data_IF_024577332454
#
_entry.id   IF_024577332454
#
_cell.length_a   1.000
_cell.length_b   1.000
_cell.length_c   1.000
_cell.angle_alpha   90.00
_cell.angle_beta   90.00
_cell.angle_gamma   90.00
#
_symmetry.space_group_name_H-M   'P 1'
#
loop_
_entity.id
_entity.type
_entity.pdbx_description
1 polymer ?
#
# COMPACT_ATOMS: atom_id res chain seq x y z
N UNK A 1 -35.47 -15.86 -27.79
CA UNK A 1 -33.90 -16.35 -27.09
C UNK A 1 -32.90 -15.69 -28.44
N UNK A 2 -33.25 -15.53 -29.76
CA UNK A 2 -31.99 -14.83 -30.02
C UNK A 2 -31.42 -13.55 -29.98
N UNK A 3 -31.83 -12.51 -29.94
CA UNK A 3 -31.68 -11.19 -29.16
C UNK A 3 -30.66 -10.95 -27.95
N UNK A 4 -30.98 -12.21 -27.12
CA UNK A 4 -30.52 -11.99 -26.06
C UNK A 4 -28.72 -12.77 -26.34
N UNK A 5 -28.64 -13.57 -27.33
CA UNK A 5 -27.42 -14.73 -27.78
C UNK A 5 -27.01 -13.41 -27.79
N UNK A 6 -27.31 -12.62 -29.14
CA UNK A 6 -26.36 -11.85 -30.08
C UNK A 6 -25.61 -10.66 -29.16
N UNK A 7 -26.37 -10.04 -28.27
CA UNK A 7 -25.69 -9.05 -27.32
C UNK A 7 -24.59 -9.52 -26.76
N UNK A 8 -24.21 -10.84 -26.07
CA UNK A 8 -23.37 -11.51 -25.38
C UNK A 8 -21.68 -11.72 -25.86
N UNK A 9 -22.12 -11.93 -27.65
CA UNK A 9 -20.72 -11.93 -28.31
C UNK A 9 -20.12 -10.46 -28.93
N UNK A 10 -20.92 -9.44 -28.75
CA UNK A 10 -20.22 -8.39 -29.00
C UNK A 10 -18.85 -8.36 -28.49
N UNK A 11 -17.80 -8.53 -29.28
CA UNK A 11 -16.71 -8.33 -28.90
C UNK A 11 -16.38 -6.77 -28.19
N UNK A 12 -16.10 -6.71 -27.18
CA UNK A 12 -16.40 -5.51 -25.77
C UNK A 12 -17.17 -5.25 -24.75
N UNK A 13 -18.69 -6.23 -24.62
CA UNK A 13 -19.24 -6.27 -23.86
C UNK A 13 -19.15 -7.12 -22.80
N UNK A 14 -18.94 -6.31 -21.04
CA UNK A 14 -18.62 -6.86 -19.82
C UNK A 14 -18.65 -8.44 -19.43
N UNK A 15 -20.02 -8.62 -20.11
CA UNK A 15 -19.62 -9.97 -20.03
C UNK A 15 -19.46 -10.80 -20.76
N UNK A 16 -18.76 -10.13 -21.90
CA UNK A 16 -17.97 -11.31 -22.44
C UNK A 16 -16.67 -12.10 -22.26
N UNK A 17 -16.19 -10.87 -21.84
CA UNK A 17 -14.70 -10.21 -21.43
C UNK A 17 -14.77 -11.51 -19.89
N UNK A 18 -15.78 -11.77 -18.82
CA UNK A 18 -15.83 -12.83 -18.02
C UNK A 18 -15.69 -14.29 -18.21
N UNK A 19 -17.01 -14.14 -19.46
CA UNK A 19 -16.84 -15.62 -20.00
C UNK A 19 -15.46 -16.03 -20.46
N UNK A 20 -14.63 -15.37 -21.17
CA UNK A 20 -13.39 -15.51 -21.97
C UNK A 20 -12.23 -15.89 -20.96
N UNK A 21 -12.76 -14.92 -19.55
CA UNK A 21 -11.70 -15.31 -18.58
C UNK A 21 -11.72 -16.53 -17.85
N UNK A 22 -13.05 -17.02 -17.93
CA UNK A 22 -13.68 -18.02 -17.12
C UNK A 22 -13.14 -19.38 -18.16
N UNK A 23 -13.29 -19.46 -19.31
CA UNK A 23 -13.56 -20.31 -20.29
C UNK A 23 -11.38 -20.65 -20.82
N UNK A 24 -11.24 -19.87 -21.00
CA UNK A 24 -9.74 -19.19 -21.81
C UNK A 24 -8.21 -19.26 -20.70
N UNK A 25 -8.92 -19.02 -19.22
CA UNK A 25 -7.72 -18.85 -17.77
C UNK A 25 -6.95 -20.27 -17.80
N UNK A 26 -7.61 -21.74 -18.19
CA UNK A 26 -7.02 -23.26 -17.92
C UNK A 26 -5.78 -22.92 -18.63
N UNK A 27 -4.13 -23.51 -18.48
CA UNK A 27 -3.63 -23.75 -19.45
C UNK A 27 -3.42 -25.39 -19.17
N UNK A 28 -3.87 -25.79 -20.25
CA UNK A 28 -3.70 -27.56 -20.66
C UNK A 28 -2.47 -28.06 -20.71
N UNK A 29 -1.40 -27.32 -21.11
CA UNK A 29 -0.06 -27.83 -21.10
C UNK A 29 0.95 -28.40 -19.73
N UNK A 30 0.01 -27.77 -18.72
CA UNK A 30 0.43 -28.02 -17.00
C UNK A 30 0.17 -29.17 -16.35
N UNK A 31 1.07 -30.28 -16.52
CA UNK A 31 1.35 -31.23 -16.29
C UNK A 31 1.57 -31.71 -14.87
N UNK A 32 2.41 -30.87 -14.06
CA UNK A 32 2.68 -31.08 -12.88
C UNK A 32 1.03 -30.81 -11.72
N UNK A 33 1.13 -32.03 -10.56
CA UNK A 33 -0.04 -31.87 -9.97
C UNK A 33 -0.30 -30.53 -8.61
N UNK A 34 1.01 -29.68 -8.77
CA UNK A 34 1.33 -28.82 -7.73
C UNK A 34 0.49 -27.69 -8.08
N UNK A 35 1.07 -27.33 -9.83
CA UNK A 35 1.03 -26.25 -10.19
C UNK A 35 -0.21 -26.05 -10.75
N UNK A 36 -1.35 -27.19 -11.41
CA UNK A 36 -2.69 -27.77 -11.55
C UNK A 36 -3.30 -27.35 -9.88
N UNK A 37 -3.26 -27.42 -8.76
CA UNK A 37 -3.78 -27.18 -7.65
C UNK A 37 -3.57 -25.88 -7.36
N UNK A 38 -2.25 -25.31 -7.78
CA UNK A 38 -2.21 -23.30 -7.90
C UNK A 38 -3.30 -22.80 -8.41
N UNK A 39 -2.99 -23.15 -10.00
CA UNK A 39 -3.92 -22.94 -11.29
C UNK A 39 -5.68 -22.63 -10.85
N UNK A 40 -5.69 -24.13 -10.65
CA UNK A 40 -7.56 -24.08 -9.92
C UNK A 40 -8.16 -22.96 -8.66
N UNK A 41 -6.46 -23.35 -8.03
CA UNK A 41 -7.01 -21.92 -6.55
C UNK A 41 -7.12 -20.79 -7.15
N UNK A 42 -6.29 -20.29 -7.86
CA UNK A 42 -5.75 -18.51 -8.72
C UNK A 42 -7.24 -18.77 -9.35
N UNK A 43 -7.78 -19.40 -10.55
CA UNK A 43 -9.00 -19.37 -11.32
C UNK A 43 -10.09 -19.38 -10.34
N UNK A 44 -10.37 -20.11 -9.18
CA UNK A 44 -11.76 -20.14 -7.99
C UNK A 44 -11.28 -18.81 -7.63
N UNK A 45 -10.55 -18.28 -7.04
CA UNK A 45 -10.12 -16.65 -6.21
C UNK A 45 -10.53 -15.68 -7.69
N UNK A 46 -10.40 -15.54 -8.79
CA UNK A 46 -10.91 -14.73 -9.71
C UNK A 46 -12.29 -14.63 -9.85
N UNK A 47 -12.72 -15.80 -10.32
CA UNK A 47 -13.91 -16.09 -10.33
C UNK A 47 -15.14 -15.59 -9.22
N UNK A 48 -14.36 -15.68 -7.98
CA UNK A 48 -15.30 -15.01 -6.91
C UNK A 48 -15.04 -13.29 -6.42
N UNK A 49 -14.24 -13.22 -7.09
CA UNK A 49 -13.99 -11.44 -6.99
C UNK A 49 -14.78 -10.77 -8.12
N UNK A 50 -15.04 -11.44 -9.03
CA UNK A 50 -15.58 -10.80 -10.43
C UNK A 50 -17.17 -11.37 -10.37
N UNK A 51 -17.49 -12.51 -9.27
CA UNK A 51 -18.62 -12.34 -8.60
C UNK A 51 -19.16 -11.19 -7.70
N UNK A 52 -18.50 -11.11 -6.79
CA UNK A 52 -18.29 -10.21 -5.65
C UNK A 52 -18.55 -8.49 -6.39
N UNK A 53 -17.78 -8.77 -7.56
CA UNK A 53 -17.47 -7.30 -7.80
C UNK A 53 -19.36 -7.10 -8.62
N UNK A 54 -19.54 -7.81 -9.76
CA UNK A 54 -20.80 -7.78 -10.13
C UNK A 54 -21.69 -7.67 -9.34
N UNK A 55 -22.09 -8.25 -8.42
CA UNK A 55 -23.07 -8.37 -7.28
C UNK A 55 -23.18 -6.70 -6.77
N UNK A 56 -21.79 -6.28 -6.35
CA UNK A 56 -21.94 -5.06 -5.82
C UNK A 56 -22.16 -3.46 -6.63
N UNK A 57 -22.21 -4.29 -8.01
CA UNK A 57 -22.99 -3.30 -9.82
C UNK A 57 -23.89 -3.52 -9.40
N UNK A 58 -24.86 -4.42 -8.84
CA UNK A 58 -26.03 -5.15 -9.65
C UNK A 58 -26.81 -4.31 -8.19
N UNK A 59 -26.51 -3.88 -7.30
CA UNK A 59 -27.03 -3.13 -6.14
C UNK A 59 -26.99 -2.17 -6.17
N UNK A 60 -26.70 -1.12 -7.14
CA UNK A 60 -26.59 0.30 -6.94
C UNK A 60 -27.81 1.33 -6.76
N UNK A 61 -27.67 1.20 -5.24
CA UNK A 61 -28.51 2.54 -4.33
C UNK A 61 -29.83 2.61 -4.97
N UNK A 62 -30.34 3.05 -3.51
CA UNK A 62 -31.58 4.22 -3.85
C UNK A 62 -30.92 5.49 -3.87
N UNK A 63 -31.44 6.48 -4.03
CA UNK A 63 -31.02 7.71 -4.21
C UNK A 63 -31.13 8.47 -2.23
N UNK A 64 -31.93 7.65 -1.55
CA UNK A 64 -32.09 7.80 -0.16
C UNK A 64 -30.51 7.18 0.70
N UNK A 65 -30.35 6.14 0.26
CA UNK A 65 -29.00 5.58 0.87
C UNK A 65 -27.83 6.09 0.25
N UNK A 66 -27.98 6.49 -0.86
CA UNK A 66 -26.64 7.57 -1.22
C UNK A 66 -26.84 9.16 -0.37
N UNK A 67 -27.84 9.83 0.02
CA UNK A 67 -27.62 10.65 1.24
C UNK A 67 -27.41 10.48 2.20
N UNK A 68 -28.08 9.79 2.62
CA UNK A 68 -27.62 9.04 4.13
C UNK A 68 -26.19 8.86 4.56
N UNK A 69 -25.41 8.12 3.61
CA UNK A 69 -24.43 8.17 3.46
C UNK A 69 -23.56 9.39 3.30
N UNK A 70 -24.08 10.42 2.69
CA UNK A 70 -23.03 11.80 2.61
C UNK A 70 -23.29 12.23 3.70
N UNK A 71 -24.12 11.97 4.54
CA UNK A 71 -24.79 12.84 6.26
C UNK A 71 -24.05 12.32 6.83
N UNK A 72 -23.50 10.92 6.80
CA UNK A 72 -22.78 10.15 7.44
C UNK A 72 -21.52 10.61 7.86
N UNK A 73 -21.09 10.42 6.16
CA UNK A 73 -19.39 11.20 5.96
C UNK A 73 -19.27 12.53 6.44
N UNK A 74 -20.22 13.65 6.23
CA UNK A 74 -20.25 14.86 6.34
C UNK A 74 -20.34 15.14 8.15
N UNK A 75 -20.86 14.27 9.12
CA UNK A 75 -20.88 14.62 10.18
C UNK A 75 -19.45 14.11 10.79
N UNK A 76 -19.34 12.59 9.89
CA UNK A 76 -17.94 12.39 10.84
C UNK A 76 -16.57 13.01 10.17
N UNK A 77 -16.68 13.89 9.31
CA UNK A 77 -15.71 15.06 8.95
C UNK A 77 -16.10 16.35 9.60
N UNK A 78 -17.17 16.55 10.33
CA UNK A 78 -17.73 17.76 10.83
C UNK A 78 -16.72 17.37 12.37
N UNK A 79 -17.45 16.06 13.34
CA UNK A 79 -16.59 15.83 14.12
C UNK A 79 -15.02 15.32 14.07
N UNK A 80 -14.85 15.24 13.26
CA UNK A 80 -12.95 15.24 13.00
C UNK A 80 -12.46 16.76 12.89
N UNK A 81 -13.11 17.67 12.23
CA UNK A 81 -12.59 18.79 11.88
C UNK A 81 -12.75 19.64 13.45
N UNK A 82 -13.55 19.43 14.37
CA UNK A 82 -13.98 20.03 15.46
C UNK A 82 -13.35 19.50 16.72
N UNK A 83 -12.78 18.38 16.47
CA UNK A 83 -11.40 17.89 17.29
C UNK A 83 -10.76 18.33 17.38
N UNK A 84 -10.35 18.48 16.28
CA UNK A 84 -8.70 18.77 15.48
C UNK A 84 -8.52 20.35 15.77
N UNK A 85 -9.49 21.13 15.19
CA UNK A 85 -9.55 22.71 16.31
C UNK A 85 -8.98 22.57 17.40
N UNK A 86 -10.87 21.91 18.19
CA UNK A 86 -10.59 22.20 19.61
C UNK A 86 -9.20 21.60 20.07
N UNK A 87 -8.38 20.77 19.80
CA UNK A 87 -7.29 20.20 20.12
C UNK A 87 -6.12 21.60 19.56
N UNK A 88 -6.14 21.92 18.60
CA UNK A 88 -5.80 23.24 18.04
C UNK A 88 -5.19 24.24 19.17
N UNK A 89 -6.79 25.11 19.62
CA UNK A 89 -7.31 26.03 20.07
C UNK A 89 -6.87 25.67 21.70
N UNK A 90 -7.07 24.79 22.08
CA UNK A 90 -6.30 24.08 23.47
C UNK A 90 -4.96 24.22 23.39
N UNK A 91 -4.15 23.57 22.84
CA UNK A 91 -2.60 23.47 22.70
C UNK A 91 -2.38 25.10 22.69
N UNK A 92 -3.00 26.04 21.75
CA UNK A 92 -2.59 27.71 21.59
C UNK A 92 -3.02 28.36 22.60
N UNK A 93 -4.10 28.10 23.48
CA UNK A 93 -4.40 28.86 24.37
C UNK A 93 -3.35 28.84 25.56
N UNK A 94 -3.01 27.24 25.98
CA UNK A 94 -2.10 26.63 27.04
C UNK A 94 -0.91 27.19 26.23
N UNK A 95 0.16 27.29 25.43
CA UNK A 95 1.06 27.61 24.88
C UNK A 95 0.78 29.60 25.20
N UNK A 96 0.18 29.80 24.74
CA UNK A 96 -0.21 31.53 25.78
C UNK A 96 0.20 31.37 27.07
N UNK A 97 -1.28 30.74 27.41
CA UNK A 97 -0.94 30.68 29.13
C UNK A 97 0.43 30.21 29.88
N UNK A 98 0.89 29.91 28.86
CA UNK A 98 2.79 29.35 29.40
C UNK A 98 3.56 30.24 29.52
N UNK A 99 3.58 31.29 28.25
CA UNK A 99 4.31 32.43 28.19
C UNK A 99 4.14 33.13 28.99
N UNK A 100 3.09 34.02 29.44
CA UNK A 100 2.38 34.87 29.85
C UNK A 100 3.06 34.90 31.92
N UNK A 101 2.65 33.85 32.46
CA UNK A 101 3.06 33.12 33.43
C UNK A 101 4.43 32.85 34.22
N UNK A 102 4.61 33.61 35.83
CA UNK A 102 6.01 33.01 36.08
C UNK A 102 5.46 31.75 36.99
N UNK A 103 6.06 30.67 37.25
CA UNK A 103 5.78 29.14 37.50
C UNK A 103 5.34 29.53 39.03
N UNK A 104 4.44 28.97 39.73
CA UNK A 104 4.30 29.13 40.86
C UNK A 104 4.03 26.68 41.32
N UNK A 105 4.45 26.51 42.24
CA UNK A 105 4.71 25.14 42.34
C UNK A 105 3.52 24.36 42.25
N UNK A 106 2.35 25.09 42.24
CA UNK A 106 0.91 24.05 42.71
C UNK A 106 0.06 24.19 41.14
N UNK A 107 0.64 24.88 40.47
CA UNK A 107 -0.04 24.70 38.72
C UNK A 107 0.66 23.87 38.04
N UNK A 108 1.51 23.14 38.34
CA UNK A 108 1.84 21.61 37.41
C UNK A 108 0.60 20.34 37.16
N UNK A 109 -0.43 19.92 38.33
CA UNK A 109 -1.44 19.72 37.73
C UNK A 109 -1.97 19.73 36.85
N UNK A 110 -2.36 21.29 36.53
CA UNK A 110 -3.17 21.87 35.64
C UNK A 110 -2.37 21.80 34.68
N UNK A 111 -1.24 21.54 34.67
CA UNK A 111 -0.26 21.96 33.15
C UNK A 111 -0.02 20.52 32.84
N UNK A 112 -0.45 19.52 33.32
CA UNK A 112 -0.67 18.12 33.33
C UNK A 112 -1.95 17.60 32.79
N UNK A 113 -2.70 18.13 33.36
CA UNK A 113 -4.53 18.15 32.46
C UNK A 113 -4.85 17.96 31.20
N UNK A 114 -4.22 19.00 30.40
CA UNK A 114 -4.86 19.43 29.59
C UNK A 114 -4.13 18.67 28.52
N UNK A 115 -2.81 18.09 28.65
CA UNK A 115 -2.04 17.28 27.90
C UNK A 115 -3.22 15.78 28.01
N UNK A 116 -3.22 15.71 29.20
CA UNK A 116 -4.06 14.49 29.85
C UNK A 116 -5.60 14.19 28.79
N UNK A 117 -5.88 15.46 28.89
CA UNK A 117 -7.08 15.22 27.73
C UNK A 117 -7.41 15.67 26.81
N UNK A 118 -6.21 16.19 26.11
CA UNK A 118 -6.36 15.42 24.63
C UNK A 118 -5.69 14.43 23.77
N UNK A 119 -4.55 13.56 25.46
CA UNK A 119 -4.72 12.23 24.94
C UNK A 119 -5.85 11.25 25.20
N UNK A 120 -6.84 11.48 25.94
CA UNK A 120 -7.72 10.89 26.32
C UNK A 120 -8.93 11.26 24.66
N UNK A 121 -9.02 12.30 24.48
CA UNK A 121 -9.83 12.99 23.27
C UNK A 121 -9.34 12.01 22.20
N UNK A 122 -8.06 11.92 21.82
CA UNK A 122 -7.20 11.20 20.44
C UNK A 122 -7.05 9.40 21.05
N UNK A 123 -7.26 8.93 22.11
CA UNK A 123 -7.42 7.81 22.41
C UNK A 123 -8.95 6.76 22.15
N UNK A 124 -10.15 8.37 22.59
CA UNK A 124 -11.42 7.91 22.55
C UNK A 124 -12.21 7.97 20.95
N UNK A 125 -11.61 8.88 20.64
CA UNK A 125 -11.97 9.22 19.21
C UNK A 125 -11.87 8.04 17.86
N UNK A 126 -10.79 7.17 18.11
CA UNK A 126 -10.59 5.88 17.13
C UNK A 126 -11.65 4.86 17.47
N UNK A 127 -12.52 5.22 18.96
CA UNK A 127 -13.46 4.48 19.42
C UNK A 127 -14.40 4.54 19.20
N UNK A 128 -15.05 6.38 19.22
CA UNK A 128 -15.73 6.99 18.61
C UNK A 128 -16.29 6.54 17.22
N UNK A 129 -15.30 6.88 16.10
CA UNK A 129 -15.51 6.47 14.91
C UNK A 129 -15.62 4.63 14.69
N UNK A 130 -14.85 3.62 15.69
CA UNK A 130 -15.13 2.79 14.98
C UNK A 130 -17.26 2.46 15.64
N UNK A 131 -17.61 3.04 16.72
CA UNK A 131 -18.63 3.20 16.67
C UNK A 131 -19.48 3.23 15.60
N UNK A 132 -19.32 4.64 15.09
CA UNK A 132 -20.11 5.92 14.05
C UNK A 132 -20.06 4.75 12.77
N UNK A 133 -19.35 3.99 12.34
CA UNK A 133 -18.97 2.97 11.66
C UNK A 133 -19.36 1.82 11.32
N UNK A 134 -19.61 1.22 12.77
CA UNK A 134 -20.59 0.34 13.01
C UNK A 134 -22.00 0.51 12.54
N UNK A 135 -22.77 2.07 13.13
CA UNK A 135 -23.79 2.01 13.28
C UNK A 135 -23.97 2.83 11.36
N UNK A 136 -23.21 3.35 10.46
CA UNK A 136 -23.08 3.53 9.17
C UNK A 136 -23.42 2.27 8.76
N UNK A 137 -23.11 0.94 9.25
CA UNK A 137 -23.69 -0.54 8.53
C UNK A 137 -25.06 -1.15 8.99
N UNK A 138 -25.97 -0.16 9.55
CA UNK A 138 -27.11 -0.82 9.96
C UNK A 138 -28.42 0.19 9.28
N UNK A 139 -29.26 -0.03 7.89
CA UNK A 139 -30.39 0.30 7.24
C UNK A 139 -31.59 -0.05 8.05
N UNK A 140 -32.24 0.43 9.11
CA UNK A 140 -33.22 0.15 8.94
C UNK A 140 -34.44 -0.92 9.93
N UNK A 141 -35.16 -0.80 10.44
CA UNK A 141 -35.91 -0.72 11.75
C UNK A 141 -36.21 -2.17 12.46
N UNK A 142 -35.16 -2.95 12.35
CA UNK A 142 -35.16 -4.23 13.00
C UNK A 142 -34.12 -4.26 14.00
N UNK A 143 -33.48 -2.85 14.50
CA UNK A 143 -32.42 -2.48 15.44
C UNK A 143 -32.77 -3.44 16.65
N UNK A 144 -33.59 -2.98 16.85
CA UNK A 144 -34.51 -4.00 18.53
C UNK A 144 -34.19 -4.96 18.55
N UNK A 145 -34.72 -5.87 17.21
CA UNK A 145 -34.93 -7.32 17.65
C UNK A 145 -33.02 -7.90 17.01
N UNK A 146 -32.38 -6.84 16.58
CA UNK A 146 -31.24 -7.25 15.68
C UNK A 146 -30.56 -7.14 17.06
N UNK A 147 -30.61 -6.24 18.39
CA UNK A 147 -29.38 -6.17 19.54
C UNK A 147 -30.01 -7.41 20.29
N UNK A 148 -31.04 -7.80 20.02
CA UNK A 148 -31.55 -8.98 21.01
C UNK A 148 -30.78 -10.31 20.51
N UNK A 149 -30.58 -10.80 18.95
CA UNK A 149 -29.66 -11.10 18.08
C UNK A 149 -28.40 -11.23 18.34
N UNK A 150 -28.36 -10.14 18.53
CA UNK A 150 -26.90 -9.49 18.12
C UNK A 150 -25.81 -10.07 19.68
N UNK A 151 -26.79 -9.71 20.81
CA UNK A 151 -26.46 -10.58 21.89
C UNK A 151 -25.95 -12.03 21.86
N UNK A 152 -27.11 -12.52 21.38
CA UNK A 152 -27.05 -14.32 21.28
C UNK A 152 -26.04 -14.70 20.06
N UNK A 153 -25.53 -14.08 19.16
CA UNK A 153 -24.41 -14.21 18.00
C UNK A 153 -23.29 -13.88 18.20
N UNK A 154 -22.93 -12.90 19.20
CA UNK A 154 -21.89 -12.31 19.62
C UNK A 154 -21.54 -13.31 20.67
N UNK A 155 -22.15 -13.85 21.76
CA UNK A 155 -21.88 -15.33 22.44
C UNK A 155 -21.37 -16.49 21.42
N UNK A 156 -21.93 -16.46 20.27
CA UNK A 156 -21.63 -17.83 19.53
C UNK A 156 -20.65 -17.45 17.98
N UNK A 157 -20.36 -16.07 17.72
CA UNK A 157 -19.40 -15.68 16.81
C UNK A 157 -18.41 -15.18 17.36
N UNK A 158 -17.88 -15.21 18.82
CA UNK A 158 -16.75 -15.32 19.31
C UNK A 158 -16.19 -16.66 19.40
N UNK A 159 -17.12 -17.94 19.42
CA UNK A 159 -16.62 -19.12 18.72
C UNK A 159 -16.60 -19.76 17.42
N UNK A 160 -17.02 -18.96 16.54
CA UNK A 160 -17.21 -19.11 15.04
C UNK A 160 -16.42 -18.19 14.19
N UNK A 161 -15.43 -17.31 14.49
CA UNK A 161 -14.86 -16.18 13.34
C UNK A 161 -13.78 -17.67 13.38
N UNK A 162 -13.34 -17.84 12.17
CA UNK A 162 -11.91 -18.24 12.04
C UNK A 162 -11.25 -17.00 12.20
N UNK A 163 -9.75 -17.68 12.54
CA UNK A 163 -8.54 -16.87 12.68
C UNK A 163 -8.29 -15.34 12.01
N UNK A 164 -8.53 -14.13 12.40
CA UNK A 164 -8.12 -13.02 11.69
C UNK A 164 -6.90 -12.89 10.88
N UNK A 165 -6.86 -12.59 9.75
CA UNK A 165 -5.88 -12.27 8.77
C UNK A 165 -5.28 -10.80 8.83
N UNK A 166 -3.79 -10.90 9.18
CA UNK A 166 -3.03 -10.15 9.88
C UNK A 166 -2.59 -9.11 8.49
N UNK A 167 -3.20 -7.77 8.68
CA UNK A 167 -3.00 -6.71 7.87
C UNK A 167 -1.62 -6.32 8.22
N UNK A 168 -0.88 -6.35 7.18
CA UNK A 168 0.51 -5.97 7.45
C UNK A 168 0.80 -4.68 7.12
N UNK A 169 -0.66 -3.48 6.02
CA UNK A 169 -0.74 -2.26 5.51
C UNK A 169 -0.40 -1.68 6.91
N UNK A 170 -1.62 -1.87 7.53
CA UNK A 170 -2.43 -0.61 8.74
C UNK A 170 -1.13 -1.06 9.61
N UNK A 171 -0.35 -2.02 9.95
CA UNK A 171 0.60 -2.23 11.15
C UNK A 171 2.01 -1.12 11.06
N UNK A 172 2.25 -1.50 9.42
CA UNK A 172 3.13 -0.63 8.93
C UNK A 172 3.06 0.89 9.03
N UNK A 173 2.45 1.03 8.60
CA UNK A 173 1.27 2.43 8.60
C UNK A 173 1.54 3.51 9.89
N UNK A 174 1.16 2.78 11.06
CA UNK A 174 1.10 2.91 12.02
C UNK A 174 2.74 3.06 12.96
N UNK A 175 3.33 2.13 12.55
CA UNK A 175 5.12 2.20 12.45
C UNK A 175 5.55 3.37 12.17
N UNK A 176 5.24 3.72 10.87
CA UNK A 176 5.99 4.35 9.95
C UNK A 176 5.17 5.72 10.82
N UNK A 177 4.09 6.22 10.97
CA UNK A 177 3.87 7.51 11.46
C UNK A 177 4.45 7.43 12.81
N UNK A 178 4.71 6.85 14.00
CA UNK A 178 5.14 6.61 15.32
C UNK A 178 6.69 7.20 15.23
N UNK A 179 7.14 6.65 14.10
CA UNK A 179 9.05 7.16 13.37
C UNK A 179 8.83 8.40 12.91
N UNK A 180 8.45 8.72 12.11
CA UNK A 180 8.47 10.16 12.11
C UNK A 180 8.20 11.53 12.88
N UNK A 181 7.11 10.95 13.82
CA UNK A 181 6.51 11.50 15.01
C UNK A 181 7.78 11.63 15.74
N UNK A 182 8.59 11.15 16.29
CA UNK A 182 9.97 10.52 16.75
C UNK A 182 11.00 11.36 16.36
N UNK A 183 11.25 11.55 15.25
CA UNK A 183 12.13 12.61 14.42
C UNK A 183 11.59 14.05 14.37
N UNK A 184 10.47 14.40 14.09
CA UNK A 184 10.32 15.62 14.58
C UNK A 184 10.63 16.10 15.96
N UNK A 185 10.30 14.94 16.75
CA UNK A 185 10.30 15.55 18.34
C UNK A 185 11.76 15.40 19.18
N UNK A 186 12.18 14.88 18.52
CA UNK A 186 13.65 14.60 18.90
C UNK A 186 14.47 15.27 19.36
N UNK A 187 14.97 16.38 18.92
CA UNK A 187 15.29 18.05 19.27
C UNK A 187 14.84 18.36 20.45
N UNK A 188 13.93 18.43 20.46
CA UNK A 188 12.60 19.12 21.64
C UNK A 188 12.70 18.00 23.41
N UNK A 189 12.86 16.53 22.74
CA UNK A 189 13.12 15.60 23.65
C UNK A 189 13.66 14.32 23.34
N UNK A 190 15.29 14.61 23.86
CA UNK A 190 16.45 13.44 23.18
C UNK A 190 16.10 12.17 23.98
N UNK A 191 14.72 11.68 24.56
CA UNK A 191 14.26 10.74 25.77
C UNK A 191 13.62 9.89 24.64
N UNK A 192 12.71 11.07 23.95
CA UNK A 192 11.76 10.41 22.63
C UNK A 192 12.34 8.83 22.01
N UNK A 193 13.49 8.98 21.44
CA UNK A 193 13.64 7.86 20.80
C UNK A 193 14.21 6.67 21.15
N UNK A 194 14.69 7.11 22.82
CA UNK A 194 14.79 5.55 23.82
C UNK A 194 13.01 4.95 24.11
N UNK A 195 12.37 5.99 24.59
CA UNK A 195 11.05 5.60 24.30
C UNK A 195 10.31 4.42 23.42
N UNK A 196 10.76 5.35 22.02
CA UNK A 196 10.74 4.38 20.50
C UNK A 196 10.94 3.50 20.25
N UNK A 197 12.35 3.27 21.54
CA UNK A 197 12.76 1.87 20.72
C UNK A 197 12.51 0.57 21.83
N UNK A 198 11.45 1.20 22.74
CA UNK A 198 11.35 0.51 23.94
C UNK A 198 9.82 0.22 23.49
N UNK A 199 9.23 0.76 23.05
CA UNK A 199 7.39 0.76 22.87
C UNK A 199 7.88 -0.58 21.13
N UNK A 200 8.81 -0.34 20.18
CA UNK A 200 8.90 -0.82 19.00
C UNK A 200 9.19 -2.56 19.55
N UNK A 201 10.27 -2.52 20.31
CA UNK A 201 10.84 -4.13 21.29
C UNK A 201 9.27 -4.29 21.42
N UNK A 202 8.82 -3.92 22.39
CA UNK A 202 7.63 -4.34 22.90
C UNK A 202 5.93 -4.88 22.18
N UNK A 203 6.10 -4.07 20.83
CA UNK A 203 5.09 -3.47 19.97
C UNK A 203 5.23 -5.19 18.62
N UNK A 204 6.63 -5.27 18.44
CA UNK A 204 7.32 -5.84 18.05
C UNK A 204 7.14 -7.68 18.67
N UNK A 205 7.44 -7.72 19.99
CA UNK A 205 7.13 -9.13 20.69
C UNK A 205 5.31 -9.84 20.96
N UNK A 206 4.67 -8.30 21.22
CA UNK A 206 3.14 -8.49 20.86
C UNK A 206 2.75 -9.36 19.95
N UNK A 207 2.94 -8.11 18.48
CA UNK A 207 2.60 -8.56 17.19
C UNK A 207 2.76 -10.18 16.90
N UNK A 208 4.25 -10.05 16.89
CA UNK A 208 5.02 -11.72 16.51
C UNK A 208 3.99 -12.14 17.77
N UNK A 209 3.77 -12.56 19.00
CA UNK A 209 2.89 -13.39 19.61
C UNK A 209 1.45 -13.31 18.65
N UNK A 210 0.85 -12.15 18.47
CA UNK A 210 -0.36 -12.30 18.06
C UNK A 210 -0.36 -12.76 16.81
N UNK A 211 0.50 -12.97 15.83
CA UNK A 211 0.64 -13.09 14.51
C UNK A 211 0.40 -14.61 14.71
N UNK A 212 1.51 -15.57 15.58
CA UNK A 212 2.26 -16.90 15.53
C UNK A 212 0.62 -17.94 16.53
N UNK A 213 -0.35 -16.99 17.44
CA UNK A 213 -1.09 -18.03 18.00
C UNK A 213 -2.71 -17.55 17.54
N UNK A 214 -2.69 -16.22 16.81
CA UNK A 214 -4.24 -15.81 16.75
C UNK A 214 -4.63 -15.85 15.35
N UNK A 215 -3.32 -15.14 14.42
CA UNK A 215 -3.67 -15.07 12.75
C UNK A 215 -3.28 -16.64 12.20
N UNK A 216 -4.84 -16.26 10.72
CA UNK A 216 -4.23 -17.16 10.00
C UNK A 216 -3.40 -16.73 8.57
N UNK A 217 -2.01 -17.74 7.97
CA UNK A 217 -0.57 -17.21 7.10
C UNK A 217 -2.03 -17.03 5.44
N UNK A 218 -1.85 -15.32 5.09
CA UNK A 218 -2.30 -14.87 3.95
C UNK A 218 -2.43 -15.36 2.80
N UNK A 219 -4.19 -15.73 2.43
CA UNK A 219 -4.27 -16.99 1.29
C UNK A 219 -3.28 -16.23 -0.11
N UNK A 220 -3.22 -15.17 -0.32
CA UNK A 220 -2.60 -14.72 -1.94
C UNK A 220 -1.00 -14.91 -1.16
N UNK A 221 -0.71 -14.78 -2.79
CA UNK A 221 1.05 -14.61 -2.46
C UNK A 221 1.45 -13.32 -2.99
N UNK A 222 0.86 -12.43 -1.90
CA UNK A 222 1.08 -11.03 -2.34
C UNK A 222 2.55 -10.45 -2.61
N UNK A 223 2.52 -9.84 -3.77
CA UNK A 223 4.41 -9.56 -4.17
C UNK A 223 4.77 -9.23 -2.97
N UNK A 224 5.26 -9.75 -2.38
CA UNK A 224 6.11 -8.97 -1.07
C UNK A 224 7.18 -7.67 -1.95
N UNK A 225 7.61 -7.51 -2.92
CA UNK A 225 8.73 -7.05 -3.47
C UNK A 225 8.34 -5.26 -3.47
N UNK A 226 6.50 -5.31 -3.92
CA UNK A 226 5.91 -4.24 -4.41
C UNK A 226 5.43 -3.51 -3.22
N UNK A 227 5.20 -4.35 -1.61
CA UNK A 227 4.89 -3.69 -0.70
C UNK A 227 5.90 -3.07 0.14
N UNK A 228 7.50 -4.01 0.44
CA UNK A 228 8.32 -3.34 0.98
C UNK A 228 8.62 -1.75 -0.49
N UNK A 229 8.80 -2.00 -1.22
CA UNK A 229 8.87 -0.91 -1.84
C UNK A 229 8.25 0.22 -1.53
N UNK A 230 6.70 0.60 -1.72
CA UNK A 230 6.03 1.32 -1.14
C UNK A 230 6.24 1.72 -0.13
N UNK A 231 6.24 1.27 1.18
CA UNK A 231 6.88 1.45 1.92
C UNK A 231 7.73 2.11 2.57
N UNK A 232 9.01 1.56 1.82
CA UNK A 232 10.27 2.04 1.58
C UNK A 232 10.25 3.41 1.53
N UNK A 233 9.07 3.95 0.36
CA UNK A 233 9.30 4.97 -0.80
C UNK A 233 8.41 5.85 0.32
N UNK A 234 7.21 5.80 1.15
CA UNK A 234 6.47 6.43 2.14
C UNK A 234 7.65 6.41 3.28
N UNK A 235 8.54 5.82 3.76
CA UNK A 235 9.30 6.02 5.09
C UNK A 235 10.55 7.04 4.51
N UNK A 236 11.19 7.26 3.29
CA UNK A 236 12.41 7.64 2.93
C UNK A 236 11.26 8.97 2.74
N UNK A 237 10.47 9.54 1.62
CA UNK A 237 9.98 10.61 0.80
C UNK A 237 9.28 11.63 1.46
N UNK A 238 7.97 11.09 2.55
CA UNK A 238 7.64 12.08 3.33
C UNK A 238 7.85 12.11 4.54
N UNK A 239 7.96 10.95 5.11
CA UNK A 239 8.85 10.94 6.57
C UNK A 239 10.32 11.38 6.87
N UNK A 240 10.95 10.66 5.92
CA UNK A 240 12.43 11.08 6.70
C UNK A 240 13.06 12.21 6.13
N UNK A 241 12.68 12.71 4.97
CA UNK A 241 13.29 13.81 4.39
C UNK A 241 12.31 15.16 5.10
N UNK A 242 10.98 14.66 5.19
CA UNK A 242 9.83 15.74 5.56
C UNK A 242 10.55 16.51 7.02
N UNK A 243 10.78 15.29 7.97
CA UNK A 243 11.23 15.79 9.50
C UNK A 243 12.61 15.89 9.55
N UNK A 244 13.67 15.70 8.28
CA UNK A 244 15.01 16.34 7.91
C UNK A 244 15.55 17.81 7.70
N UNK A 245 13.92 17.92 6.86
CA UNK A 245 13.88 19.16 6.46
C UNK A 245 13.49 20.67 7.80
N UNK A 246 12.23 19.80 7.80
CA UNK A 246 11.82 20.43 9.55
C UNK A 246 12.88 20.86 10.45
N UNK A 247 13.51 19.56 11.12
CA UNK A 247 14.72 20.06 11.93
C UNK A 247 15.59 21.29 11.35
N UNK A 248 16.03 21.11 10.17
CA UNK A 248 17.02 22.02 9.48
C UNK A 248 16.51 23.24 9.35
N UNK A 249 15.26 23.55 9.37
CA UNK A 249 14.93 24.37 9.70
C UNK A 249 14.68 25.40 11.11
N UNK A 250 13.87 24.36 11.93
CA UNK A 250 14.22 24.77 13.03
C UNK A 250 15.31 24.77 14.18
N UNK A 251 16.24 23.75 13.99
CA UNK A 251 18.07 24.46 14.05
C UNK A 251 18.04 25.79 13.31
N UNK A 252 18.10 26.00 12.45
CA UNK A 252 18.53 27.48 11.59
C UNK A 252 17.53 28.58 12.15
N UNK A 253 16.52 28.85 12.36
CA UNK A 253 15.54 29.94 12.45
C UNK A 253 15.15 29.71 13.55
N UNK A 254 15.09 28.50 14.54
CA UNK A 254 13.59 28.78 15.45
C UNK A 254 14.86 29.38 16.61
N UNK A 255 14.37 30.66 17.29
CA UNK A 255 15.01 31.29 18.36
C UNK A 255 14.61 30.32 20.22
N UNK A 256 15.89 29.79 20.47
CA UNK A 256 15.63 29.07 21.72
C UNK A 256 15.17 29.84 22.58
N UNK A 257 14.53 29.11 23.89
CA UNK A 257 13.99 29.62 24.96
C UNK A 257 15.61 30.60 26.08
N UNK A 258 15.02 32.00 26.00
CA UNK A 258 15.60 32.65 26.90
C UNK A 258 15.93 32.22 28.42
N UNK A 259 15.20 31.87 28.59
CA UNK A 259 14.80 31.57 30.18
C UNK A 259 15.79 29.91 30.86
N UNK A 260 15.43 28.71 29.76
CA UNK A 260 15.70 27.59 30.10
C UNK A 260 16.83 27.24 29.11
N UNK A 261 17.32 25.48 29.15
CA UNK A 261 18.00 25.00 28.21
C UNK A 261 19.14 25.08 28.01
N UNK A 262 20.34 24.22 26.62
CA UNK A 262 21.25 24.63 26.85
C UNK A 262 21.96 26.14 26.11
N UNK A 263 20.76 26.05 25.26
CA UNK A 263 20.99 27.56 24.24
C UNK A 263 20.18 29.10 24.27
N UNK A 264 20.38 29.43 25.93
CA UNK A 264 19.56 30.33 26.74
C UNK A 264 20.54 31.57 26.19
N UNK A 265 21.82 31.59 25.53
CA UNK A 265 22.18 33.20 24.96
C UNK A 265 22.84 33.12 23.64
N UNK A 266 22.04 32.12 23.00
CA UNK A 266 22.23 32.10 21.30
C UNK A 266 21.18 32.54 20.63
N UNK A 267 20.90 33.51 19.39
CA UNK A 267 20.17 33.45 19.21
C UNK A 267 19.49 32.75 18.12
N UNK A 268 19.96 31.88 17.32
CA UNK A 268 19.87 29.91 17.08
C UNK A 268 20.90 29.45 17.32
N UNK A 269 20.27 28.20 17.35
CA UNK A 269 20.72 26.65 17.72
C UNK A 269 21.99 26.35 17.14
N UNK A 270 22.23 26.80 15.81
CA UNK A 270 23.16 26.55 15.23
C UNK A 270 24.53 27.40 15.36
N UNK A 271 23.82 28.48 15.96
CA UNK A 271 25.33 29.30 16.83
C UNK A 271 25.90 27.99 17.76
N UNK A 272 25.27 27.44 18.16
CA UNK A 272 26.10 26.40 19.17
C UNK A 272 26.83 25.52 18.83
N UNK A 273 27.14 25.05 17.88
CA UNK A 273 27.63 24.79 16.88
C UNK A 273 29.20 25.24 16.66
N UNK A 274 28.83 26.39 16.36
CA UNK A 274 30.09 27.43 16.13
C UNK A 274 30.67 27.67 17.34
N UNK A 275 30.22 27.52 18.38
CA UNK A 275 30.58 27.97 19.80
C UNK A 275 31.82 26.46 20.27
N UNK A 276 30.58 25.50 20.27
CA UNK A 276 31.47 23.95 20.81
C UNK A 276 32.83 23.96 19.75
N UNK A 277 32.57 24.11 18.26
CA UNK A 277 33.32 24.30 17.20
C UNK A 277 34.66 25.11 18.27
N UNK A 278 34.99 25.77 18.35
CA UNK A 278 35.72 27.48 19.16
C UNK A 278 36.22 26.52 20.27
N UNK A 279 35.24 25.99 20.96
CA UNK A 279 35.84 25.17 22.23
C UNK A 279 36.88 23.71 22.27
N UNK A 280 36.44 22.94 21.02
CA UNK A 280 36.97 22.32 20.50
C UNK A 280 38.31 22.42 20.25
N UNK A 281 39.02 23.49 19.43
CA UNK A 281 39.99 24.00 18.89
C UNK A 281 41.08 24.59 19.94
N UNK A 282 40.47 24.72 21.05
CA UNK A 282 41.34 25.30 22.59
C UNK A 282 41.75 23.50 22.90
N UNK A 283 40.98 22.93 22.89
CA UNK A 283 41.20 21.91 23.79
C UNK A 283 42.42 20.93 23.63
N UNK A 284 42.89 21.09 22.20
CA UNK A 284 44.27 20.86 21.61
C UNK A 284 44.75 20.19 20.12
N UNK A 285 45.36 20.12 19.71
CA UNK A 285 46.05 20.13 18.19
C UNK A 285 45.61 18.33 17.85
N UNK A 286 45.16 17.47 18.77
CA UNK A 286 44.68 16.04 18.15
C UNK A 286 43.35 16.34 17.76
N UNK A 287 42.58 17.28 18.00
CA UNK A 287 40.77 17.81 17.20
C UNK A 287 40.92 18.74 16.44
N UNK A 288 41.81 19.28 15.72
CA UNK A 288 42.31 20.80 14.91
C UNK A 288 41.47 20.61 13.63
N UNK A 289 41.76 19.13 13.15
CA UNK A 289 40.71 18.75 11.98
C UNK A 289 39.32 19.06 12.24
N UNK A 290 38.55 18.86 13.28
CA UNK A 290 37.25 19.22 12.78
C UNK A 290 36.80 20.70 12.66
N UNK A 291 37.35 21.09 13.52
CA UNK A 291 36.69 23.25 13.05
C UNK A 291 37.59 23.22 11.83
N UNK A 292 38.44 22.68 10.67
CA UNK A 292 38.41 22.86 9.78
C UNK A 292 37.92 22.38 8.62
N UNK A 293 37.19 21.00 9.11
CA UNK A 293 36.60 20.75 8.04
C UNK A 293 35.02 21.22 8.39
N UNK A 294 34.73 21.80 9.09
CA UNK A 294 33.24 22.54 9.73
C UNK A 294 33.53 23.70 8.92
N UNK A 295 34.57 24.22 8.90
CA UNK A 295 34.45 25.74 7.73
C UNK A 295 34.75 25.27 6.27
N UNK A 296 35.72 24.68 6.09
CA UNK A 296 35.81 23.72 4.72
C UNK A 296 34.02 23.66 4.27
N UNK A 297 33.27 23.06 4.82
CA UNK A 297 32.45 22.50 4.07
C UNK A 297 31.24 22.95 4.38
N UNK A 298 31.04 24.07 4.90
CA UNK A 298 29.80 24.44 5.57
C UNK A 298 30.00 25.75 5.61
N UNK A 299 30.82 26.64 5.58
CA UNK A 299 30.89 28.29 5.23
C UNK A 299 31.50 28.80 3.75
N UNK A 300 32.22 27.68 3.20
CA UNK A 300 32.44 27.90 1.95
C UNK A 300 31.32 27.10 1.28
N UNK A 301 31.19 28.17 0.21
CA UNK A 301 29.68 27.74 -0.94
C UNK A 301 30.16 26.99 -1.98
N UNK A 302 31.61 26.57 -1.73
CA UNK A 302 32.26 25.61 -3.22
C UNK A 302 31.76 24.28 -2.71
N UNK A 303 31.94 23.28 -1.96
CA UNK A 303 31.24 22.38 -1.52
C UNK A 303 30.01 21.95 -1.95
N UNK A 304 29.41 22.72 -1.39
CA UNK A 304 27.93 22.68 -1.36
C UNK A 304 27.49 22.87 -3.52
N UNK A 305 28.19 23.76 -4.18
CA UNK A 305 28.15 23.42 -5.71
C UNK A 305 28.59 21.61 -6.24
N UNK A 306 29.86 21.99 -5.71
CA UNK A 306 29.99 20.87 -5.87
C UNK A 306 29.26 18.97 -5.97
N UNK A 307 28.87 19.05 -4.31
CA UNK A 307 28.24 18.31 -3.92
C UNK A 307 26.87 18.13 -4.73
N UNK A 308 25.94 18.97 -5.04
CA UNK A 308 24.78 19.55 -6.07
C UNK A 308 25.13 18.96 -7.21
N UNK A 309 26.31 19.16 -7.81
CA UNK A 309 26.82 18.97 -9.62
C UNK A 309 26.92 17.31 -9.29
N UNK A 310 27.57 16.44 -8.02
CA UNK A 310 27.71 15.29 -8.24
C UNK A 310 26.08 14.68 -7.97
N UNK A 311 25.50 15.12 -7.26
CA UNK A 311 23.87 14.57 -7.50
C UNK A 311 23.17 14.66 -8.29
N UNK A 312 23.19 16.08 -9.19
CA UNK A 312 22.97 15.83 -10.46
C UNK A 312 23.07 15.29 -11.77
N UNK A 313 24.56 14.76 -11.97
CA UNK A 313 25.20 14.32 -12.61
C UNK A 313 24.97 12.61 -12.11
N UNK A 314 24.52 12.04 -10.98
CA UNK A 314 24.26 10.84 -10.43
C UNK A 314 22.78 10.70 -10.70
N UNK A 315 22.34 11.60 -10.86
CA UNK A 315 20.62 11.49 -10.96
C UNK A 315 20.39 11.51 -12.26
N UNK A 316 21.49 12.72 -13.25
CA UNK A 316 21.55 11.96 -15.41
C UNK A 316 21.54 10.89 -15.64
N UNK A 317 23.12 10.06 -14.70
CA UNK A 317 23.32 8.94 -15.22
C UNK A 317 22.20 7.71 -14.64
N UNK A 318 21.77 7.84 -13.75
CA UNK A 318 20.36 6.97 -13.16
C UNK A 318 19.33 7.27 -14.06
N UNK A 319 18.56 8.37 -14.78
CA UNK A 319 17.56 8.37 -15.62
C UNK A 319 18.44 7.70 -16.74
N UNK A 320 19.50 7.70 -17.08
CA UNK A 320 19.86 7.32 -18.46
C UNK A 320 20.10 5.98 -18.62
N UNK A 321 20.38 5.47 -17.46
CA UNK A 321 20.42 4.08 -16.90
C UNK A 321 19.03 3.09 -17.08
N UNK A 322 18.03 3.99 -16.52
CA UNK A 322 16.80 3.70 -16.55
C UNK A 322 16.14 3.73 -17.64
N UNK A 323 16.58 4.57 -18.38
CA UNK A 323 15.66 5.07 -20.12
C UNK A 323 16.37 3.55 -20.88
N UNK A 324 17.84 2.91 -20.89
CA UNK A 324 18.67 1.91 -21.41
C UNK A 324 18.02 1.11 -20.94
N UNK A 325 17.72 0.49 -19.91
CA UNK A 325 17.16 -0.44 -19.34
C UNK A 325 15.48 -0.51 -19.56
N UNK A 326 14.51 0.87 -20.03
CA UNK A 326 13.31 0.02 -20.56
C UNK A 326 13.32 -0.42 -21.93
N UNK A 327 14.61 0.70 -22.95
CA UNK A 327 15.02 -0.03 -24.40
C UNK A 327 14.79 -1.29 -24.70
N UNK A 328 15.93 -1.70 -23.58
CA UNK A 328 16.41 -3.56 -23.60
C UNK A 328 15.18 -4.58 -23.66
N UNK A 329 14.25 -4.37 -22.26
CA UNK A 329 13.20 -4.45 -22.07
C UNK A 329 12.21 -4.59 -23.36
N UNK A 330 12.37 -3.71 -24.08
CA UNK A 330 11.16 -3.35 -25.04
C UNK A 330 11.51 -4.18 -26.13
N UNK A 331 12.73 -4.42 -26.34
CA UNK A 331 13.27 -5.24 -27.37
C UNK A 331 13.34 -6.65 -27.13
N UNK A 332 13.44 -7.07 -25.90
CA UNK A 332 13.48 -8.49 -25.43
C UNK A 332 11.59 -8.54 -25.85
N UNK A 333 10.61 -7.79 -25.42
CA UNK A 333 9.00 -8.33 -25.76
C UNK A 333 9.13 -8.73 -27.11
N UNK A 334 9.58 -7.72 -27.86
CA UNK A 334 9.19 -7.90 -29.71
C UNK A 334 10.27 -9.13 -30.06
N UNK A 335 11.54 -9.74 -29.45
CA UNK A 335 11.82 -11.13 -29.48
C UNK A 335 11.30 -11.75 -29.50
N UNK A 336 10.48 -11.81 -28.07
CA UNK A 336 9.13 -12.88 -27.74
C UNK A 336 8.27 -13.14 -28.36
N UNK A 337 7.69 -11.95 -29.11
CA UNK A 337 6.56 -11.62 -29.30
C UNK A 337 6.10 -12.30 -31.07
N UNK A 338 7.76 -12.01 -31.86
CA UNK A 338 8.15 -12.87 -33.04
C UNK A 338 8.35 -13.98 -32.86
N UNK A 339 9.33 -14.53 -31.79
CA UNK A 339 9.78 -15.80 -31.87
C UNK A 339 7.99 -16.68 -31.59
N UNK A 340 7.33 -15.87 -30.74
CA UNK A 340 5.87 -16.44 -30.51
C UNK A 340 4.98 -16.94 -31.70
N UNK A 341 4.99 -15.79 -32.72
CA UNK A 341 4.40 -15.58 -33.89
C UNK A 341 4.72 -16.66 -35.10
N UNK A 342 6.09 -17.05 -34.58
CA UNK A 342 6.82 -18.16 -35.83
C UNK A 342 6.44 -19.32 -35.23
N UNK A 343 6.36 -20.07 -33.70
CA UNK A 343 5.70 -20.76 -33.04
C UNK A 343 4.57 -20.95 -33.39
N UNK A 344 3.35 -20.12 -33.78
CA UNK A 344 1.89 -20.35 -33.64
C UNK A 344 2.10 -20.90 -35.43
N UNK A 345 2.94 -19.75 -36.37
CA UNK A 345 2.76 -20.23 -37.80
C UNK A 345 3.06 -21.84 -37.99
N UNK A 346 4.39 -22.50 -37.65
CA UNK A 346 4.79 -23.72 -37.33
C UNK A 346 3.76 -24.84 -36.87
N UNK A 347 3.39 -24.61 -36.08
CA UNK A 347 2.07 -25.38 -35.40
C UNK A 347 1.18 -25.58 -36.58
N UNK A 348 0.45 -24.32 -37.04
CA UNK A 348 -0.13 -24.43 -37.64
C UNK A 348 -0.30 -25.29 -39.42
N UNK A 349 1.19 -24.97 -39.70
CA UNK A 349 2.01 -25.72 -40.89
C UNK A 349 1.63 -26.81 -40.17
N UNK A 350 2.21 -27.67 -39.19
CA UNK A 350 2.34 -29.06 -38.84
C UNK A 350 0.89 -29.69 -38.90
N UNK A 351 0.33 -28.89 -38.35
CA UNK A 351 -1.60 -29.41 -38.39
C UNK A 351 -2.17 -29.36 -39.80
N UNK A 352 -2.16 -28.84 -40.70
CA UNK A 352 -2.39 -28.56 -41.74
C UNK A 352 -1.46 -29.97 -42.37
N UNK A 353 -0.94 -30.35 -42.13
CA UNK A 353 0.42 -31.76 -42.92
C UNK A 353 -0.36 -33.31 -42.06
N UNK A 354 -0.72 -32.49 -41.16
CA UNK A 354 -1.60 -34.05 -40.25
C UNK A 354 -2.25 -34.07 -40.67
N UNK A 355 -3.78 -33.40 -41.09
CA UNK A 355 -4.37 -33.16 -41.58
C UNK A 355 -4.74 -33.99 -42.74
N UNK A 356 -4.37 -33.51 -43.50
CA UNK A 356 -4.02 -33.87 -44.88
C UNK A 356 -3.15 -35.48 -45.51
N UNK A 357 -2.48 -35.83 -44.21
CA UNK A 357 -2.25 -37.37 -44.36
C UNK A 357 -3.11 -37.96 -43.27
N UNK A 358 -4.33 -37.55 -42.63
CA UNK A 358 -5.07 -38.42 -42.44
C UNK A 358 -6.43 -38.52 -43.03
N UNK A 359 -6.48 -37.39 -44.03
CA UNK A 359 -7.74 -37.47 -45.46
C UNK A 359 -6.93 -38.21 -46.30
N UNK A 360 -5.71 -38.41 -47.02
CA UNK A 360 -5.04 -39.50 -47.42
C UNK A 360 -4.86 -40.88 -46.57
N UNK A 361 -5.19 -40.82 -45.58
CA UNK A 361 -5.18 -42.55 -44.86
C UNK A 361 -6.92 -42.67 -44.94
N UNK A 362 -7.91 -41.69 -44.83
CA UNK A 362 -9.06 -42.00 -44.88
C UNK A 362 -9.61 -42.97 -46.17
N UNK A 363 -9.35 -41.52 -47.22
CA UNK A 363 -9.63 -42.15 -48.96
C UNK A 363 -9.01 -43.47 -49.08
N UNK A 364 -7.83 -43.89 -48.66
CA UNK A 364 -7.30 -45.17 -49.18
C UNK A 364 -7.91 -46.53 -48.57
N UNK A 365 -8.51 -46.05 -47.74
CA UNK A 365 -9.57 -46.94 -46.83
C UNK A 365 -11.35 -47.17 -47.06
N UNK A 366 -11.44 -46.36 -47.44
CA UNK A 366 -13.06 -46.16 -48.48
C UNK A 366 -12.72 -46.66 -49.67
N UNK A 367 -11.49 -46.48 -50.97
CA UNK A 367 -10.88 -47.44 -52.15
C UNK A 367 -10.83 -48.92 -51.64
N UNK A 368 -10.69 -49.17 -50.42
CA UNK A 368 -10.36 -50.33 -50.24
C UNK A 368 -12.16 -50.98 -49.46
N UNK A 369 -13.05 -50.54 -49.58
CA UNK A 369 -14.35 -51.41 -49.42
C UNK A 369 -14.92 -50.78 -50.13
N UNK A 370 -14.94 -50.19 -51.17
CA UNK A 370 -15.82 -49.80 -52.02
C UNK A 370 -15.47 -51.55 -53.67
N UNK A 371 -16.32 -52.15 -53.86
CA UNK A 371 -16.40 -53.43 -54.68
C UNK A 371 -16.64 -52.60 -56.53
N UNK A 372 -15.75 -53.23 -57.06
CA UNK A 372 -15.93 -52.89 -58.53
C UNK A 372 -17.10 -53.18 -59.02
N UNK A 373 -17.86 -52.22 -59.88
CA UNK A 373 -19.21 -52.21 -60.29
C UNK A 373 -18.69 -52.77 -61.38
N UNK A 374 -20.14 -54.12 -61.76
CA UNK A 374 -20.12 -54.22 -63.15
C UNK A 374 -20.65 -53.45 -64.49
N UNK A 375 -19.72 -53.01 -65.36
CA UNK A 375 -20.62 -52.38 -66.40
C UNK A 375 -21.09 -53.61 -67.13
N UNK A 376 -22.49 -53.20 -67.20
CA UNK A 376 -23.47 -53.96 -68.02
C UNK A 376 -23.90 -53.41 -69.04
N UNK A 377 -23.27 -53.70 -70.15
CA UNK A 377 -23.59 -52.96 -71.87
C UNK A 377 -24.99 -53.45 -72.42
N UNK A 378 -25.66 -52.03 -72.68
CA UNK A 378 -26.62 -52.36 -73.41
C UNK A 378 -26.60 -52.29 -74.41
N UNK A 379 -27.15 -53.55 -74.94
CA UNK A 379 -27.51 -53.63 -75.97
C UNK A 379 -29.04 -54.08 -76.60
N UNK A 380 -30.09 -53.06 -76.94
CA UNK A 380 -31.18 -53.90 -77.54
C UNK A 380 -31.52 -52.85 -78.76
N UNK A 381 -31.14 -53.71 -79.43
CA UNK A 381 -31.99 -53.31 -80.88
C UNK A 381 -33.14 -53.73 -81.46
N UNK A 382 -34.08 -53.19 -82.14
CA UNK A 382 -35.25 -53.22 -82.86
C UNK A 382 -36.75 -52.65 -81.97
#
# INVERSE_FOLDING_TARGET
MSRSFGESYRVGSTSGVHAITVFCSWDYKVTQRWATRLQHDNIRTQLKELLAEWQSRQHRRSACGQLRRVAVLGLVWLLCLGTTLGCTLAVYTFSELMIKSPVSAEREAVLLLLPLVVCLLNLGGPYLFRILAALERHDSPVLEVYVAICRLFSEKQLKRKGKPEFDIAGNVLELIYGQTLTWLGVLFSPLLPAMQIIKLLLLFYIKKASLMANCQAPRRPWKASHMSTVFISLLCFPSFLGAAVFLCYAVWQVKPSSTCGPFRTLDTMYEAGKVWVRRLEKAGPRVSWLPWIHRYLVEDTFPIYLVSALLLAVIYLNIQVVKGQRKVICLLKEQISNEGEDKIFLINKLQRVYERKERSRAGRTEEAVTPPALLTDGWDAQ
#
